data_IF_262891693111
#
_entry.id   IF_262891693111
#
_cell.length_a   1.000
_cell.length_b   1.000
_cell.length_c   1.000
_cell.angle_alpha   90.00
_cell.angle_beta   90.00
_cell.angle_gamma   90.00
#
_symmetry.space_group_name_H-M   'P 1'
#
loop_
_entity.id
_entity.type
_entity.pdbx_description
1 polymer ?
#
# COMPACT_ATOMS: atom_id res chain seq x y z
N UNK A 1 16.13 42.45 -23.96
CA UNK A 1 16.56 41.26 -22.65
C UNK A 1 18.29 41.39 -22.87
N UNK A 2 18.62 41.71 -21.52
CA UNK A 2 19.81 41.56 -21.03
C UNK A 2 20.63 40.34 -21.47
N UNK A 3 21.87 39.75 -21.42
CA UNK A 3 22.89 38.91 -21.85
C UNK A 3 22.12 37.94 -21.23
N UNK A 4 22.09 38.59 -19.55
CA UNK A 4 21.91 36.90 -18.12
C UNK A 4 20.81 36.27 -18.55
N UNK A 5 19.81 37.67 -18.66
CA UNK A 5 18.41 37.15 -19.42
C UNK A 5 18.02 35.95 -19.99
N UNK A 6 18.53 35.96 -21.27
CA UNK A 6 18.73 35.69 -22.39
C UNK A 6 19.48 33.82 -22.10
N UNK A 7 20.76 34.12 -20.91
CA UNK A 7 21.36 32.59 -20.86
C UNK A 7 20.52 32.09 -20.12
N UNK A 8 19.92 32.32 -19.00
CA UNK A 8 19.64 32.00 -17.89
C UNK A 8 17.88 31.27 -18.61
N UNK A 9 17.15 31.91 -19.74
CA UNK A 9 16.15 31.17 -20.70
C UNK A 9 17.09 30.11 -21.55
N UNK A 10 17.79 30.01 -21.76
CA UNK A 10 18.71 29.41 -23.14
C UNK A 10 18.71 28.22 -22.03
N UNK A 11 19.96 28.22 -20.81
CA UNK A 11 19.92 26.78 -20.09
C UNK A 11 18.83 26.72 -19.32
N UNK A 12 17.75 27.09 -18.75
CA UNK A 12 16.72 26.76 -18.28
C UNK A 12 15.80 25.71 -19.42
N UNK A 13 16.02 26.48 -21.13
CA UNK A 13 15.36 25.09 -22.17
C UNK A 13 15.79 23.78 -22.31
N UNK A 14 17.27 24.11 -22.06
CA UNK A 14 18.35 22.69 -22.15
C UNK A 14 17.60 21.81 -21.00
N UNK A 15 17.69 22.61 -19.98
CA UNK A 15 17.08 22.14 -18.90
C UNK A 15 15.94 21.07 -19.22
N UNK A 16 14.62 22.15 -19.30
CA UNK A 16 13.78 21.28 -19.35
C UNK A 16 13.57 20.23 -20.37
N UNK A 17 13.92 20.44 -21.48
CA UNK A 17 14.51 19.24 -22.93
C UNK A 17 15.17 18.45 -22.54
N UNK A 18 16.22 18.48 -21.90
CA UNK A 18 16.68 17.30 -20.81
C UNK A 18 15.91 16.13 -19.92
N UNK A 19 15.08 17.22 -18.73
CA UNK A 19 13.87 16.64 -18.49
C UNK A 19 12.88 15.83 -19.40
N UNK A 20 12.11 16.47 -20.44
CA UNK A 20 12.11 15.43 -21.18
C UNK A 20 11.98 14.12 -22.06
N UNK A 21 13.51 14.67 -22.16
CA UNK A 21 14.05 13.54 -23.24
C UNK A 21 14.36 12.06 -22.12
N UNK A 22 14.53 12.42 -20.63
CA UNK A 22 15.13 11.52 -19.79
C UNK A 22 13.76 10.90 -19.21
N UNK A 23 12.34 11.56 -19.52
CA UNK A 23 11.49 11.10 -19.27
C UNK A 23 11.06 10.18 -20.02
N UNK A 24 11.03 10.83 -21.69
CA UNK A 24 10.46 9.73 -22.61
C UNK A 24 11.55 8.85 -23.02
N UNK A 25 13.02 8.26 -22.67
CA UNK A 25 13.88 7.18 -22.74
C UNK A 25 13.36 6.55 -21.32
N UNK A 26 13.38 6.83 -20.13
CA UNK A 26 12.59 6.44 -18.92
C UNK A 26 11.31 5.27 -19.31
N UNK A 27 10.29 6.37 -19.87
CA UNK A 27 9.22 5.15 -19.97
C UNK A 27 9.26 4.52 -21.26
N UNK A 28 9.88 4.62 -22.57
CA UNK A 28 10.00 3.54 -23.35
C UNK A 28 10.77 2.32 -22.27
N UNK A 29 11.91 2.28 -22.19
CA UNK A 29 13.12 1.46 -21.33
C UNK A 29 12.12 0.91 -20.08
N UNK A 30 11.19 1.05 -19.87
CA UNK A 30 9.99 0.84 -18.67
C UNK A 30 9.02 -0.03 -18.96
N UNK A 31 8.33 0.26 -20.43
CA UNK A 31 7.43 -0.46 -21.53
C UNK A 31 8.45 -1.40 -21.50
N UNK A 32 10.04 -1.20 -22.13
CA UNK A 32 10.66 -2.89 -22.58
C UNK A 32 10.83 -3.62 -21.60
N UNK A 33 11.19 -3.00 -20.18
CA UNK A 33 10.94 -3.81 -19.03
C UNK A 33 9.53 -4.54 -18.76
N UNK A 34 8.63 -3.93 -18.88
CA UNK A 34 7.02 -4.69 -18.47
C UNK A 34 6.77 -5.56 -19.46
N UNK A 35 7.21 -5.43 -21.21
CA UNK A 35 7.14 -6.68 -21.81
C UNK A 35 7.97 -7.55 -21.53
N UNK A 36 9.15 -7.49 -21.22
CA UNK A 36 9.89 -8.82 -21.00
C UNK A 36 9.62 -9.12 -19.35
N UNK A 37 9.03 -8.47 -18.68
CA UNK A 37 8.40 -9.24 -17.16
C UNK A 37 7.61 -9.86 -17.82
N UNK A 38 6.33 -9.11 -18.17
CA UNK A 38 4.76 -10.12 -18.49
C UNK A 38 5.23 -11.41 -19.59
N UNK A 39 6.49 -11.41 -20.45
CA UNK A 39 6.51 -12.53 -21.29
C UNK A 39 7.01 -13.61 -20.36
N UNK A 40 7.67 -13.16 -19.11
CA UNK A 40 8.58 -14.70 -18.30
C UNK A 40 7.32 -14.58 -17.39
N UNK A 41 6.58 -14.44 -17.03
CA UNK A 41 5.48 -15.02 -16.22
C UNK A 41 4.75 -16.20 -16.59
N UNK A 42 4.47 -16.83 -15.26
CA UNK A 42 4.04 -18.60 -15.68
C UNK A 42 2.29 -18.07 -16.09
N UNK A 43 1.70 -18.69 -16.33
CA UNK A 43 0.18 -18.76 -16.83
C UNK A 43 -0.36 -18.76 -15.47
N UNK A 44 -0.58 -18.62 -14.50
CA UNK A 44 -1.04 -18.51 -13.45
C UNK A 44 -0.61 -17.11 -13.48
N UNK A 45 0.11 -16.27 -13.09
CA UNK A 45 1.13 -15.10 -12.84
C UNK A 45 0.43 -14.15 -13.93
N UNK A 46 0.44 -14.41 -15.16
CA UNK A 46 -0.41 -13.86 -16.47
C UNK A 46 -2.16 -13.64 -16.62
N UNK A 47 -2.30 -15.06 -16.21
CA UNK A 47 -3.96 -14.66 -15.12
C UNK A 47 -4.04 -13.43 -14.41
N UNK A 48 -3.37 -13.83 -13.42
CA UNK A 48 -3.19 -12.36 -12.52
C UNK A 48 -2.74 -11.28 -12.81
N UNK A 49 -1.55 -11.18 -13.46
CA UNK A 49 -1.39 -9.52 -14.27
C UNK A 49 -2.62 -9.39 -15.23
N UNK A 50 -3.46 -10.20 -16.07
CA UNK A 50 -4.69 -9.47 -17.00
C UNK A 50 -5.86 -9.05 -16.17
N UNK A 51 -5.93 -9.87 -15.06
CA UNK A 51 -7.26 -9.20 -13.90
C UNK A 51 -6.88 -8.23 -12.81
N UNK A 52 -5.42 -7.78 -12.77
CA UNK A 52 -5.17 -6.27 -12.41
C UNK A 52 -5.25 -5.20 -13.57
N UNK A 53 -4.89 -5.72 -14.86
CA UNK A 53 -4.98 -4.75 -16.19
C UNK A 53 -6.78 -4.35 -15.88
N UNK A 54 -7.65 -5.32 -16.13
CA UNK A 54 -9.27 -5.54 -16.04
C UNK A 54 -9.63 -4.72 -15.06
N UNK A 55 -9.40 -4.59 -13.37
CA UNK A 55 -9.16 -3.59 -12.84
C UNK A 55 -8.94 -2.44 -12.76
N UNK A 56 -7.71 -2.01 -13.08
CA UNK A 56 -7.57 -0.87 -13.45
C UNK A 56 -8.29 -0.46 -14.13
N UNK A 57 -8.65 -0.82 -15.37
CA UNK A 57 -9.39 -0.35 -16.80
C UNK A 57 -10.87 0.22 -15.75
N UNK A 58 -11.18 -0.85 -15.13
CA UNK A 58 -12.56 -0.83 -14.54
C UNK A 58 -12.28 0.90 -13.63
N UNK A 59 -11.66 0.95 -12.90
CA UNK A 59 -11.67 2.18 -11.93
C UNK A 59 -11.26 3.40 -12.09
N UNK A 60 -10.87 3.53 -13.81
CA UNK A 60 -10.69 4.60 -14.65
C UNK A 60 -8.91 5.08 -15.11
N UNK A 61 -8.65 3.84 -14.63
CA UNK A 61 -7.38 3.56 -15.14
C UNK A 61 -6.46 4.66 -14.69
N UNK A 62 -5.12 4.86 -14.98
CA UNK A 62 -4.54 5.92 -14.55
C UNK A 62 -4.93 7.25 -14.51
N UNK A 63 -6.08 7.71 -15.12
CA UNK A 63 -6.94 8.93 -15.38
C UNK A 63 -7.69 9.64 -14.35
N UNK A 64 -8.02 8.81 -13.24
CA UNK A 64 -8.48 9.45 -12.23
C UNK A 64 -7.04 9.45 -11.08
N UNK A 65 -6.51 9.20 -10.81
CA UNK A 65 -5.07 9.19 -10.07
C UNK A 65 -4.30 10.46 -10.73
N UNK A 66 -4.47 10.36 -11.77
CA UNK A 66 -3.43 11.41 -12.50
C UNK A 66 -4.31 12.67 -12.39
N UNK A 67 -5.84 12.95 -12.55
CA UNK A 67 -6.45 14.19 -12.27
C UNK A 67 -6.52 14.41 -10.97
N UNK A 68 -6.40 13.52 -10.08
CA UNK A 68 -5.95 13.79 -8.64
C UNK A 68 -5.12 14.41 -7.91
N UNK A 69 -4.37 13.79 -8.33
CA UNK A 69 -2.75 14.45 -8.36
C UNK A 69 -2.41 16.04 -9.10
N UNK A 70 -3.18 16.10 -10.07
CA UNK A 70 -2.65 17.24 -11.05
C UNK A 70 -3.99 17.95 -10.70
N UNK A 71 -5.06 17.72 -9.93
CA UNK A 71 -5.68 18.67 -9.38
C UNK A 71 -4.82 19.20 -7.73
N UNK A 72 -4.74 18.07 -7.09
CA UNK A 72 -3.72 18.41 -5.97
C UNK A 72 -2.76 19.73 -6.15
N UNK A 73 -1.93 19.11 -6.54
CA UNK A 73 -0.76 20.41 -7.40
C UNK A 73 -1.37 21.56 -8.26
N UNK A 74 -2.16 21.68 -8.79
CA UNK A 74 -2.75 22.91 -9.74
C UNK A 74 -3.86 24.09 -8.77
N UNK A 75 -4.75 23.24 -7.83
CA UNK A 75 -5.54 24.17 -7.16
C UNK A 75 -5.01 24.85 -6.20
N UNK A 76 -3.68 24.88 -5.96
CA UNK A 76 -3.21 25.37 -4.74
C UNK A 76 -2.95 26.85 -5.65
N UNK A 77 -2.30 26.62 -6.92
CA UNK A 77 -2.03 27.43 -7.95
C UNK A 77 -2.74 28.38 -8.36
N UNK A 78 -4.16 28.05 -8.85
CA UNK A 78 -5.48 28.25 -9.10
C UNK A 78 -5.53 29.32 -7.88
N UNK A 79 -6.01 28.87 -6.46
CA UNK A 79 -6.69 29.25 -5.39
C UNK A 79 -5.57 30.79 -5.70
N UNK A 80 -4.05 30.59 -5.93
CA UNK A 80 -3.04 31.44 -5.65
C UNK A 80 -3.56 32.67 -6.82
N UNK A 81 -3.65 32.25 -7.78
CA UNK A 81 -4.11 33.73 -8.93
C UNK A 81 -5.16 33.90 -8.73
N UNK A 82 -6.04 33.17 -8.16
CA UNK A 82 -7.91 33.68 -8.12
C UNK A 82 -8.22 35.16 -7.12
N UNK A 83 -7.34 34.32 -5.95
CA UNK A 83 -8.25 35.18 -4.70
C UNK A 83 -6.58 35.97 -4.31
N UNK A 84 -5.34 35.79 -5.23
CA UNK A 84 -4.41 37.10 -5.15
C UNK A 84 -4.06 36.65 -3.37
N UNK A 85 -4.08 35.36 -3.15
CA UNK A 85 -3.42 34.61 -2.13
C UNK A 85 -1.63 34.74 -2.23
N UNK A 86 -1.19 35.32 -0.95
CA UNK A 86 0.26 35.13 -1.02
C UNK A 86 0.63 33.83 -0.96
N UNK A 87 1.45 33.22 -1.72
CA UNK A 87 2.68 32.15 -2.12
C UNK A 87 2.86 31.85 -0.73
N UNK A 88 3.17 32.57 0.51
CA UNK A 88 3.14 31.65 1.90
C UNK A 88 1.93 31.15 2.43
N UNK A 89 1.02 31.97 2.15
CA UNK A 89 -0.62 31.73 2.96
C UNK A 89 -1.06 29.96 1.88
N UNK A 90 -0.60 29.86 0.96
CA UNK A 90 -1.08 29.06 -0.01
C UNK A 90 -0.07 27.74 0.78
N UNK A 91 1.25 27.71 0.44
CA UNK A 91 1.91 27.03 1.08
C UNK A 91 1.56 26.68 2.36
N UNK A 92 1.17 27.64 3.12
CA UNK A 92 0.75 27.56 4.54
C UNK A 92 -0.35 26.69 4.64
N UNK A 93 -1.31 26.72 3.83
CA UNK A 93 -2.41 26.10 3.78
C UNK A 93 -2.57 24.83 3.18
N UNK A 94 -1.73 24.15 2.29
CA UNK A 94 -0.84 23.15 1.77
C UNK A 94 -0.24 22.11 3.08
N UNK A 95 0.28 22.92 3.82
CA UNK A 95 1.00 22.09 4.70
C UNK A 95 -0.50 21.78 5.64
N UNK A 96 -1.02 22.44 6.44
CA UNK A 96 -2.29 22.28 7.12
C UNK A 96 -3.09 21.08 6.91
N UNK A 97 -3.04 20.69 5.22
CA UNK A 97 -3.77 19.96 4.87
C UNK A 97 -2.93 18.51 4.84
N UNK A 98 -1.37 18.55 4.18
CA UNK A 98 -0.63 17.83 3.56
C UNK A 98 0.01 16.92 4.99
N UNK A 99 0.15 17.63 5.99
CA UNK A 99 0.55 17.36 7.50
C UNK A 99 -0.37 16.46 8.41
N UNK A 100 -1.72 16.54 8.00
CA UNK A 100 -2.40 15.32 8.76
C UNK A 100 -2.88 14.35 7.73
N UNK A 101 -2.60 14.44 6.71
CA UNK A 101 -2.43 12.96 5.53
C UNK A 101 -1.40 12.08 5.83
N UNK A 102 0.24 12.75 6.14
CA UNK A 102 0.75 12.06 6.06
C UNK A 102 1.28 11.95 7.45
N UNK A 103 1.13 12.20 8.20
CA UNK A 103 1.16 11.70 9.82
C UNK A 103 0.67 10.08 10.05
N UNK A 104 -0.63 9.48 9.75
CA UNK A 104 -0.95 8.70 9.38
C UNK A 104 -0.05 7.98 8.49
N UNK A 105 0.05 8.02 7.77
CA UNK A 105 1.19 7.28 6.70
C UNK A 105 2.43 6.88 6.98
N UNK A 106 2.98 7.85 7.52
CA UNK A 106 4.50 7.81 8.52
C UNK A 106 4.24 6.59 9.64
N UNK A 107 3.33 7.01 10.17
CA UNK A 107 3.19 6.05 11.70
C UNK A 107 2.49 4.20 11.08
N UNK A 108 2.20 4.58 9.60
CA UNK A 108 1.78 3.27 9.06
C UNK A 108 3.47 2.20 8.69
N UNK A 109 4.45 3.29 7.71
CA UNK A 109 5.28 3.00 7.30
C UNK A 109 6.60 2.63 8.65
N UNK A 110 6.52 3.17 9.47
CA UNK A 110 7.42 2.68 10.80
C UNK A 110 6.73 2.17 11.69
N UNK A 111 5.34 1.49 11.25
CA UNK A 111 5.02 0.41 11.99
C UNK A 111 5.49 -1.00 11.49
N UNK A 112 5.26 -1.08 10.15
CA UNK A 112 5.52 -1.88 9.41
C UNK A 112 7.48 -2.25 9.01
N UNK A 113 7.63 -0.96 9.32
CA UNK A 113 9.48 -1.45 9.26
C UNK A 113 9.76 -1.98 7.85
N UNK A 114 8.82 -1.49 6.56
CA UNK A 114 9.22 -1.89 5.40
C UNK A 114 10.08 -0.68 4.49
N UNK A 115 11.08 -1.09 4.12
CA UNK A 115 12.49 -0.67 4.03
C UNK A 115 12.33 0.44 2.35
N UNK A 116 11.26 0.04 1.98
CA UNK A 116 11.13 0.82 0.43
C UNK A 116 10.21 2.27 0.38
N UNK A 117 9.16 1.46 1.42
CA UNK A 117 8.12 2.77 1.51
C UNK A 117 8.86 4.00 2.64
N UNK A 118 9.86 3.19 3.71
CA UNK A 118 10.46 4.35 4.19
C UNK A 118 11.68 5.12 3.30
N UNK A 119 12.02 4.71 2.70
CA UNK A 119 12.90 5.26 1.75
C UNK A 119 12.43 6.52 0.62
N UNK A 120 10.64 5.94 0.61
CA UNK A 120 9.90 6.87 -0.40
C UNK A 120 9.35 8.05 0.55
N UNK A 121 9.58 7.55 1.41
CA UNK A 121 9.20 9.14 2.40
C UNK A 121 10.19 10.20 2.35
N UNK A 122 11.52 9.62 2.95
CA UNK A 122 12.86 10.36 2.99
C UNK A 122 12.59 11.03 1.76
N UNK A 123 12.65 10.32 0.88
CA UNK A 123 12.58 11.34 -0.19
C UNK A 123 11.46 12.59 -0.86
N UNK A 124 10.61 12.05 -0.21
CA UNK A 124 9.33 12.94 -0.03
C UNK A 124 9.30 13.71 0.99
N UNK A 125 9.73 14.10 2.11
CA UNK A 125 10.29 14.76 3.14
C UNK A 125 11.29 15.77 2.88
N UNK A 126 12.04 15.35 1.98
CA UNK A 126 13.40 15.89 1.21
C UNK A 126 13.03 16.67 0.18
N UNK A 127 12.09 16.74 -0.55
CA UNK A 127 11.44 17.18 -1.47
C UNK A 127 11.00 18.38 -0.93
N UNK A 128 9.78 18.23 0.04
CA UNK A 128 9.40 18.85 0.40
C UNK A 128 9.73 19.88 1.56
N UNK A 129 11.21 19.86 2.09
CA UNK A 129 11.70 20.55 3.17
C UNK A 129 12.51 21.28 1.85
N UNK A 130 13.35 21.17 1.05
CA UNK A 130 13.90 21.44 -0.44
C UNK A 130 12.90 22.81 -0.65
N UNK A 131 12.13 22.67 -0.83
CA UNK A 131 10.90 23.49 -1.32
C UNK A 131 10.98 24.74 -0.08
N UNK A 132 10.88 24.27 1.52
CA UNK A 132 10.56 25.17 2.44
C UNK A 132 11.23 26.09 2.36
N UNK A 133 12.69 25.65 2.22
CA UNK A 133 14.43 26.18 2.26
C UNK A 133 14.35 27.33 1.16
N UNK A 134 13.60 26.70 -0.08
CA UNK A 134 13.94 27.80 -1.42
C UNK A 134 13.02 29.06 -0.67
N UNK A 135 11.82 28.83 -0.41
CA UNK A 135 11.25 29.52 0.33
C UNK A 135 11.52 30.80 1.05
N UNK A 136 12.44 30.11 1.87
CA UNK A 136 13.35 31.42 3.01
C UNK A 136 14.50 32.25 1.86
N UNK A 137 14.44 31.94 0.96
CA UNK A 137 15.64 33.43 0.45
C UNK A 137 16.60 32.47 -0.16
N UNK A 138 16.87 31.61 0.18
CA UNK A 138 18.23 30.58 -0.59
C UNK A 138 17.96 30.40 -1.61
N UNK A 139 18.75 31.57 -2.68
CA UNK A 139 18.70 30.50 -4.04
C UNK A 139 19.30 29.42 -4.70
N UNK A 140 20.51 29.16 -3.75
CA UNK A 140 20.92 27.80 -4.36
C UNK A 140 20.41 26.70 -3.95
N UNK A 141 19.41 26.69 -3.13
CA UNK A 141 18.74 25.66 -2.60
C UNK A 141 17.94 25.09 -4.16
N UNK A 142 17.27 25.94 -4.69
CA UNK A 142 16.55 25.70 -6.36
C UNK A 142 17.30 24.44 -7.29
N UNK A 143 19.12 24.35 -7.05
CA UNK A 143 19.65 23.93 -7.35
C UNK A 143 19.59 22.34 -6.69
N UNK A 144 19.65 22.34 -5.50
CA UNK A 144 19.63 20.68 -4.78
C UNK A 144 18.19 20.04 -5.16
N UNK A 145 16.92 21.36 -5.04
CA UNK A 145 15.14 20.53 -5.54
C UNK A 145 15.81 20.11 -7.12
N UNK A 146 16.32 20.71 -7.41
CA UNK A 146 15.97 19.90 -9.35
C UNK A 146 16.92 18.34 -9.21
N UNK A 147 18.40 18.97 -8.55
CA UNK A 147 18.91 17.41 -8.58
C UNK A 147 18.00 16.66 -7.48
N UNK A 148 17.80 16.75 -6.39
CA UNK A 148 16.96 15.75 -5.68
C UNK A 148 15.94 15.36 -6.35
N UNK A 149 14.97 16.20 -6.76
CA UNK A 149 14.13 15.77 -7.97
C UNK A 149 14.61 15.25 -9.39
N UNK A 150 15.35 15.19 -10.09
CA UNK A 150 16.02 14.33 -10.78
C UNK A 150 16.56 12.99 -10.13
N UNK A 151 17.14 13.29 -8.82
CA UNK A 151 17.37 11.48 -8.57
C UNK A 151 16.52 11.04 -8.46
N UNK A 152 15.00 11.66 -7.62
CA UNK A 152 13.97 10.67 -7.47
C UNK A 152 13.38 10.35 -8.50
N UNK A 153 13.01 11.11 -9.57
CA UNK A 153 12.78 11.05 -11.02
C UNK A 153 13.41 9.44 -11.49
N UNK A 154 14.62 9.74 -11.34
CA UNK A 154 15.83 8.76 -11.97
C UNK A 154 15.89 7.36 -11.28
N UNK A 155 15.51 7.15 -9.75
CA UNK A 155 15.48 6.30 -8.93
C UNK A 155 14.03 5.72 -9.31
N UNK A 156 12.95 6.55 -9.40
CA UNK A 156 11.49 5.92 -9.57
C UNK A 156 11.40 5.35 -10.96
N UNK A 157 12.24 5.96 -12.15
CA UNK A 157 12.25 4.83 -13.11
C UNK A 157 13.24 3.76 -13.34
N UNK A 158 14.11 3.82 -12.18
CA UNK A 158 14.83 2.46 -12.13
C UNK A 158 13.87 1.52 -11.34
N UNK A 159 12.95 1.95 -10.33
CA UNK A 159 12.34 0.95 -9.46
C UNK A 159 10.72 0.87 -10.35
N UNK A 160 10.34 1.74 -11.12
CA UNK A 160 8.61 0.98 -11.53
C UNK A 160 8.35 0.26 -11.56
N UNK A 161 9.04 -0.70 -12.40
CA UNK A 161 8.87 -2.20 -12.58
C UNK A 161 8.41 -2.91 -10.83
N UNK A 162 9.43 -2.48 -9.80
CA UNK A 162 9.17 -3.09 -8.39
C UNK A 162 8.03 -2.14 -8.25
N UNK A 163 8.06 -1.53 -8.55
CA UNK A 163 6.33 -0.69 -7.82
C UNK A 163 4.79 -1.19 -8.34
N UNK A 164 5.28 -1.87 -9.55
CA UNK A 164 4.07 -2.97 -11.06
C UNK A 164 3.95 -3.89 -10.49
N UNK A 165 5.60 -4.49 -9.99
CA UNK A 165 5.36 -6.01 -9.63
C UNK A 165 4.45 -6.10 -7.72
N UNK A 166 4.95 -4.83 -7.10
CA UNK A 166 4.48 -4.32 -5.80
C UNK A 166 2.97 -3.83 -5.62
N UNK A 167 2.53 -3.16 -6.96
CA UNK A 167 0.73 -2.64 -7.25
C UNK A 167 0.38 -4.71 -7.39
N UNK A 168 1.29 -5.47 -8.18
CA UNK A 168 0.08 -6.92 -8.36
C UNK A 168 0.01 -7.86 -7.56
N UNK A 169 1.04 -7.27 -6.19
CA UNK A 169 0.86 -8.22 -4.80
C UNK A 169 0.12 -7.54 -3.97
N UNK A 170 0.12 -6.19 -3.94
CA UNK A 170 -1.16 -5.20 -3.51
C UNK A 170 -2.24 -5.64 -4.14
N UNK A 171 -2.53 -5.89 -5.31
CA UNK A 171 -4.09 -6.04 -5.89
C UNK A 171 -3.97 -7.83 -5.54
N UNK A 172 -3.53 -8.44 -5.77
CA UNK A 172 -3.59 -9.71 -5.34
C UNK A 172 -3.24 -10.24 -3.83
N UNK A 173 -3.27 -9.10 -3.07
CA UNK A 173 -3.53 -8.94 -1.39
C UNK A 173 -4.43 -10.41 -1.00
N UNK A 174 -4.44 -11.24 -0.12
CA UNK A 174 -5.14 -11.97 0.53
C UNK A 174 -6.16 -12.59 0.22
N UNK A 175 -6.88 -11.34 0.77
CA UNK A 175 -8.58 -11.87 -0.42
C UNK A 175 -8.81 -11.61 -1.82
N UNK A 176 -8.27 -11.02 -2.96
CA UNK A 176 -8.39 -11.15 -3.87
C UNK A 176 -7.77 -12.51 -4.08
N UNK A 177 -6.63 -12.95 -3.90
CA UNK A 177 -5.82 -14.03 -3.92
C UNK A 177 -6.87 -15.59 -3.56
N UNK A 178 -7.35 -15.45 -2.17
CA UNK A 178 -8.33 -16.50 -1.89
C UNK A 178 -9.25 -16.75 -3.28
N UNK A 179 -9.98 -15.76 -3.14
CA UNK A 179 -11.33 -15.71 -4.06
C UNK A 179 -10.68 -15.91 -5.68
N UNK A 180 -9.47 -15.76 -5.83
CA UNK A 180 -9.05 -16.53 -7.42
C UNK A 180 -8.74 -17.50 -7.53
N UNK A 181 -8.68 -18.35 -6.35
CA UNK A 181 -8.70 -19.44 -6.52
C UNK A 181 -9.72 -20.20 -6.45
N UNK A 182 -10.76 -19.74 -6.41
CA UNK A 182 -12.51 -20.26 -6.44
C UNK A 182 -12.94 -20.34 -7.67
N UNK A 183 -13.64 -21.43 -8.12
CA UNK A 183 -14.40 -21.45 -9.05
C UNK A 183 -15.86 -20.50 -9.33
N UNK A 184 -16.34 -19.36 -10.30
CA UNK A 184 -17.04 -18.49 -9.80
C UNK A 184 -18.55 -19.29 -9.71
N UNK A 185 -19.26 -18.59 -8.62
CA UNK A 185 -20.57 -18.71 -8.14
C UNK A 185 -21.53 -17.96 -8.24
N UNK A 186 -23.03 -17.80 -8.22
CA UNK A 186 -24.06 -17.18 -7.89
C UNK A 186 -24.33 -16.78 -6.69
N UNK A 187 -23.97 -16.70 -5.20
CA UNK A 187 -24.72 -16.31 -4.43
C UNK A 187 -23.62 -15.11 -4.11
N UNK A 188 -22.70 -14.61 -4.80
CA UNK A 188 -22.36 -13.44 -4.33
C UNK A 188 -22.48 -12.64 -2.82
N UNK A 189 -22.21 -11.70 -2.66
CA UNK A 189 -21.72 -10.89 -1.24
C UNK A 189 -22.88 -10.89 -0.46
N UNK A 190 -22.33 -11.20 0.98
CA UNK A 190 -22.85 -10.92 1.83
C UNK A 190 -22.04 -10.04 2.77
N UNK A 191 -22.52 -9.05 3.62
CA UNK A 191 -22.22 -8.24 4.75
C UNK A 191 -22.03 -8.94 6.02
N UNK A 192 -22.14 -10.62 6.27
CA UNK A 192 -22.00 -11.25 7.96
C UNK A 192 -20.68 -11.43 7.80
N UNK A 193 -19.70 -11.85 9.27
CA UNK A 193 -19.11 -12.01 9.06
C UNK A 193 -18.99 -13.61 9.17
N UNK A 194 -18.07 -14.42 8.66
CA UNK A 194 -17.71 -16.04 9.30
C UNK A 194 -16.97 -16.28 10.23
N UNK A 195 -16.99 -17.12 11.08
CA UNK A 195 -16.40 -17.57 12.41
C UNK A 195 -15.89 -19.15 11.79
N UNK A 196 -15.07 -19.78 12.72
CA UNK A 196 -14.63 -21.13 12.75
C UNK A 196 -13.79 -21.30 14.56
N UNK A 197 -14.08 -22.05 14.93
CA UNK A 197 -13.18 -22.32 15.90
C UNK A 197 -12.26 -23.21 15.40
N UNK A 198 -10.77 -22.86 16.36
CA UNK A 198 -9.34 -23.90 15.77
C UNK A 198 -8.78 -24.29 17.08
N UNK A 199 -9.44 -25.95 17.04
CA UNK A 199 -8.77 -26.60 17.98
C UNK A 199 -7.15 -26.28 18.00
N UNK A 200 -6.39 -26.45 16.93
CA UNK A 200 -5.19 -26.53 16.85
C UNK A 200 -4.37 -24.91 17.53
N UNK A 201 -5.51 -23.78 17.27
CA UNK A 201 -4.52 -22.77 17.72
C UNK A 201 -5.41 -22.76 19.23
N UNK A 202 -5.97 -23.09 19.90
CA UNK A 202 -6.39 -22.80 21.12
C UNK A 202 -5.46 -24.04 21.89
N UNK A 203 -5.00 -25.24 21.38
CA UNK A 203 -3.68 -26.16 21.75
C UNK A 203 -2.40 -25.01 22.36
N UNK A 204 -2.06 -24.30 20.88
CA UNK A 204 -0.98 -23.01 21.11
C UNK A 204 -0.74 -22.43 22.13
N UNK A 205 -2.06 -21.71 22.54
CA UNK A 205 -2.04 -20.83 23.63
C UNK A 205 -1.89 -21.55 24.66
N UNK A 206 -2.77 -22.67 25.29
CA UNK A 206 -2.93 -23.80 26.67
C UNK A 206 -1.77 -23.79 26.71
N UNK A 207 -0.19 -24.50 25.56
CA UNK A 207 0.93 -25.04 26.25
C UNK A 207 1.81 -24.11 26.79
N UNK A 208 1.28 -23.21 27.26
CA UNK A 208 2.01 -22.35 28.19
C UNK A 208 1.83 -22.06 29.52
N UNK A 209 1.93 -23.18 30.17
CA UNK A 209 1.54 -23.16 31.99
C UNK A 209 2.10 -21.41 33.11
N UNK A 210 1.32 -20.54 33.33
CA UNK A 210 1.91 -19.66 33.53
C UNK A 210 2.14 -18.30 33.40
N UNK A 211 1.24 -18.04 31.65
CA UNK A 211 1.12 -17.02 31.54
C UNK A 211 0.88 -16.77 29.88
N UNK A 212 -1.01 -17.23 30.13
CA UNK A 212 -1.74 -17.37 28.45
C UNK A 212 -1.79 -15.96 28.02
N UNK A 213 -1.91 -14.45 28.80
CA UNK A 213 -2.14 -13.68 28.17
C UNK A 213 -1.11 -12.71 27.63
N UNK A 214 0.30 -13.54 28.03
CA UNK A 214 1.63 -12.39 27.47
C UNK A 214 1.64 -13.77 26.17
N UNK A 215 1.71 -14.61 26.48
CA UNK A 215 2.35 -15.61 25.39
C UNK A 215 1.05 -15.41 24.08
N UNK A 216 0.04 -15.20 24.06
CA UNK A 216 -1.03 -14.94 23.06
C UNK A 216 -0.40 -13.74 22.77
N UNK A 217 -0.26 -12.45 23.09
CA UNK A 217 -0.67 -10.84 22.53
C UNK A 217 1.18 -11.32 22.00
N UNK A 218 2.22 -11.64 22.38
CA UNK A 218 3.53 -12.10 22.09
C UNK A 218 3.32 -12.55 20.34
N UNK A 219 3.45 -13.98 20.64
CA UNK A 219 3.04 -14.43 18.53
C UNK A 219 2.08 -13.56 17.78
N UNK A 220 0.49 -13.16 18.53
CA UNK A 220 -0.15 -12.54 17.47
C UNK A 220 0.88 -11.01 17.13
N UNK A 221 2.11 -10.26 17.78
CA UNK A 221 2.08 -9.24 17.70
C UNK A 221 3.32 -9.49 16.76
N UNK A 222 4.19 -10.42 17.01
CA UNK A 222 5.23 -11.01 16.32
C UNK A 222 4.66 -11.41 14.77
N UNK A 223 3.93 -12.06 14.77
CA UNK A 223 3.15 -12.46 13.42
C UNK A 223 2.79 -11.25 12.46
N UNK A 224 1.76 -10.08 12.99
CA UNK A 224 1.48 -8.94 12.62
C UNK A 224 2.55 -8.04 12.04
N UNK A 225 3.66 -8.21 13.17
CA UNK A 225 5.30 -7.54 12.66
C UNK A 225 5.92 -8.45 11.70
N UNK A 226 5.87 -9.86 11.40
CA UNK A 226 6.41 -10.35 10.27
C UNK A 226 6.04 -10.37 8.91
N UNK A 227 4.45 -10.47 9.04
CA UNK A 227 3.28 -10.38 7.64
C UNK A 227 3.11 -8.69 7.18
N UNK A 228 3.07 -7.77 8.38
CA UNK A 228 3.44 -6.45 8.12
C UNK A 228 4.43 -6.00 7.31
N UNK A 229 5.78 -6.53 7.28
CA UNK A 229 7.65 -6.29 6.90
C UNK A 229 7.16 -6.51 5.75
N UNK A 230 6.22 -7.73 5.17
CA UNK A 230 6.07 -8.24 4.37
C UNK A 230 4.50 -7.39 3.11
N UNK A 231 4.21 -6.74 3.76
CA UNK A 231 2.90 -6.02 3.49
C UNK A 231 1.55 -6.91 3.01
N UNK A 232 1.93 -8.26 3.72
CA UNK A 232 0.32 -8.62 3.73
C UNK A 232 -0.75 -8.14 4.39
N UNK A 233 -0.37 -7.52 6.04
CA UNK A 233 -1.37 -6.56 6.70
C UNK A 233 -0.50 -5.21 6.98
N UNK A 234 -1.74 -4.98 6.55
CA UNK A 234 -1.51 -3.08 6.62
C UNK A 234 -1.62 -2.48 7.75
N UNK A 235 -2.16 -3.62 9.16
CA UNK A 235 -2.31 -3.03 10.46
C UNK A 235 -2.73 -4.69 11.22
N UNK A 236 -2.32 -4.13 12.26
CA UNK A 236 -2.50 -5.09 13.76
C UNK A 236 -3.19 -5.01 15.08
N UNK A 237 -3.69 -4.90 15.68
CA UNK A 237 -4.69 -4.19 16.98
C UNK A 237 -4.53 -5.42 17.71
N UNK A 238 -3.72 -5.51 19.34
CA UNK A 238 -4.11 -6.33 20.28
C UNK A 238 -4.41 -6.24 21.56
N UNK A 239 -5.62 -6.55 21.31
CA UNK A 239 -6.13 -6.55 23.04
C UNK A 239 -5.65 -7.90 24.23
N UNK A 240 -6.70 -7.76 24.97
CA UNK A 240 -6.04 -8.87 25.90
C UNK A 240 -6.55 -10.32 25.88
N UNK A 241 -7.76 -10.20 25.14
CA UNK A 241 -8.25 -11.90 24.45
C UNK A 241 -8.43 -11.51 23.19
N UNK A 242 -8.11 -11.01 22.41
CA UNK A 242 -8.11 -10.61 20.75
C UNK A 242 -7.20 -9.76 19.82
N UNK A 243 -6.99 -10.17 18.88
CA UNK A 243 -5.86 -9.55 18.42
C UNK A 243 -6.98 -9.52 16.93
N UNK A 244 -6.96 -8.42 16.36
CA UNK A 244 -7.68 -7.45 15.28
C UNK A 244 -6.44 -7.50 14.14
N UNK A 245 -6.31 -8.30 12.45
CA UNK A 245 -5.29 -8.27 11.72
C UNK A 245 -6.24 -7.37 10.49
N UNK A 246 -5.63 -6.47 9.68
CA UNK A 246 -6.12 -6.02 8.76
C UNK A 246 -5.28 -6.17 7.54
N UNK A 247 -5.80 -6.60 6.22
CA UNK A 247 -5.41 -7.10 5.16
C UNK A 247 -4.92 -6.11 4.45
N UNK A 248 -3.27 -5.98 3.87
CA UNK A 248 -3.14 -4.63 2.67
C UNK A 248 -4.57 -4.80 1.87
N UNK A 249 -5.24 -3.31 1.60
CA UNK A 249 -6.05 -3.72 0.44
C UNK A 249 -5.57 -2.70 -0.60
N UNK A 250 -5.56 -2.57 -1.56
CA UNK A 250 -5.73 -1.16 -3.13
C UNK A 250 -5.38 0.08 -2.68
N UNK A 251 -6.50 -0.02 -1.86
CA UNK A 251 -6.51 1.88 -1.33
C UNK A 251 -5.95 1.77 -0.07
N UNK A 252 -4.84 1.67 -0.17
CA UNK A 252 -4.10 1.77 1.19
C UNK A 252 -4.07 3.07 1.91
N UNK A 253 -3.99 4.02 1.02
CA UNK A 253 -4.19 5.89 1.78
C UNK A 253 -5.78 5.56 2.68
N UNK A 254 -6.70 5.71 1.77
CA UNK A 254 -7.81 5.50 2.19
C UNK A 254 -8.50 4.44 3.36
N UNK A 255 -7.95 3.47 3.06
CA UNK A 255 -8.29 2.65 4.37
C UNK A 255 -7.09 2.70 5.94
N UNK A 256 -5.65 3.34 5.38
CA UNK A 256 -5.21 3.96 6.92
C UNK A 256 -5.96 5.37 7.00
N UNK A 257 -6.56 6.20 6.69
CA UNK A 257 -7.45 6.94 7.05
C UNK A 257 -8.97 6.41 8.03
N UNK A 258 -9.13 5.87 7.48
CA UNK A 258 -10.36 5.04 8.03
C UNK A 258 -9.78 4.15 9.12
N UNK A 259 -8.74 3.49 9.20
CA UNK A 259 -8.17 3.11 11.04
C UNK A 259 -7.72 4.06 11.73
N UNK A 260 -7.75 4.89 11.54
CA UNK A 260 -7.23 6.67 12.50
C UNK A 260 -8.49 7.02 12.82
N UNK A 261 -9.77 7.33 12.08
CA UNK A 261 -10.82 7.69 12.13
C UNK A 261 -11.61 6.90 11.71
N UNK A 262 -11.95 5.58 12.97
CA UNK A 262 -12.68 4.73 13.28
C UNK A 262 -14.63 4.77 12.73
N UNK A 263 -14.82 6.34 13.08
CA UNK A 263 -16.15 6.80 12.99
C UNK A 263 -16.48 6.87 11.24
N UNK A 264 -15.34 6.85 10.31
CA UNK A 264 -15.47 6.46 9.17
C UNK A 264 -15.61 5.41 8.74
N UNK A 265 -15.39 4.31 9.25
CA UNK A 265 -16.12 3.21 8.56
C UNK A 265 -15.43 1.47 8.80
N UNK A 266 -15.77 1.44 10.31
CA UNK A 266 -14.83 0.11 10.51
C UNK A 266 -15.48 -1.34 9.40
N UNK A 267 -16.71 -1.02 9.12
CA UNK A 267 -17.18 -1.92 7.88
C UNK A 267 -16.85 -1.74 6.57
N UNK A 268 -15.96 -0.87 6.26
CA UNK A 268 -15.61 -0.53 5.36
C UNK A 268 -13.77 -1.16 4.62
N UNK A 269 -13.50 -1.49 5.77
CA UNK A 269 -12.16 -2.35 5.99
C UNK A 269 -12.40 -4.10 6.09
N UNK A 270 -11.52 -5.12 4.95
CA UNK A 270 -11.55 -6.08 5.63
C UNK A 270 -11.12 -6.00 6.73
N UNK A 271 -10.91 -7.36 7.70
CA UNK A 271 -10.44 -7.78 8.73
C UNK A 271 -10.73 -9.27 8.80
N UNK A 272 -9.43 -10.10 9.96
CA UNK A 272 -9.49 -11.18 10.15
C UNK A 272 -9.06 -11.42 11.94
N UNK A 273 -9.93 -11.29 12.64
CA UNK A 273 -10.17 -11.36 14.43
C UNK A 273 -9.52 -12.69 14.76
N UNK A 274 -8.89 -13.18 15.70
CA UNK A 274 -8.34 -14.05 16.09
C UNK A 274 -8.48 -13.15 17.80
N UNK A 275 -9.46 -14.39 18.76
CA UNK A 275 -9.57 -14.72 19.42
C UNK A 275 -8.48 -15.89 20.61
N UNK A 276 -8.51 -14.91 21.93
CA UNK A 276 -7.39 -15.96 22.84
C UNK A 276 -7.84 -17.52 22.90
N UNK A 277 -9.50 -17.87 22.67
CA UNK A 277 -9.91 -18.99 22.72
C UNK A 277 -9.77 -19.73 21.40
N UNK A 278 -9.16 -19.32 20.32
CA UNK A 278 -9.05 -19.65 19.32
C UNK A 278 -9.47 -19.81 18.48
N UNK A 279 -10.53 -19.08 18.46
CA UNK A 279 -11.78 -18.39 17.41
C UNK A 279 -11.07 -17.20 16.32
N UNK A 280 -11.22 -17.98 15.09
CA UNK A 280 -11.09 -16.94 14.10
C UNK A 280 -12.07 -16.33 13.34
N UNK A 281 -12.52 -14.84 13.26
CA UNK A 281 -14.48 -14.49 12.29
C UNK A 281 -13.13 -13.57 11.27
N UNK A 282 -13.86 -13.86 10.05
CA UNK A 282 -13.00 -12.75 9.19
C UNK A 282 -14.73 -12.38 8.48
N UNK A 283 -13.97 -10.93 8.21
CA UNK A 283 -15.16 -9.90 8.01
C UNK A 283 -14.35 -9.90 6.13
N UNK A 284 -15.21 -9.39 5.20
CA UNK A 284 -14.52 -9.32 3.58
C UNK A 284 -15.18 -7.70 3.65
N UNK A 285 -15.04 -6.94 2.98
CA UNK A 285 -15.63 -5.38 2.75
C UNK A 285 -15.94 -5.95 1.21
N UNK A 286 -17.37 -4.84 1.25
CA UNK A 286 -17.86 -5.44 -0.42
C UNK A 286 -16.55 -4.36 -1.59
N UNK A 287 -15.88 -3.57 -0.85
CA UNK A 287 -14.54 -2.79 -1.78
C UNK A 287 -13.53 -4.02 -2.04
N UNK A 288 -12.97 -5.03 -0.91
CA UNK A 288 -12.56 -5.89 -1.55
C UNK A 288 -12.95 -7.00 -2.28
N UNK A 289 -13.98 -7.62 -1.98
CA UNK A 289 -15.09 -8.04 -2.70
C UNK A 289 -15.09 -8.20 -4.00
N UNK A 290 -15.34 -7.04 -4.37
CA UNK A 290 -15.22 -6.32 -6.22
C UNK A 290 -14.47 -6.63 -6.34
N UNK A 291 -13.19 -6.73 -6.29
CA UNK A 291 -11.65 -6.56 -6.62
C UNK A 291 -11.35 -8.14 -6.86
N UNK A 292 -12.31 -8.96 -6.86
CA UNK A 292 -12.04 -10.64 -7.19
C UNK A 292 -12.32 -10.17 -8.96
N UNK A 293 -13.60 -10.01 -9.24
CA UNK A 293 -13.92 -9.52 -10.88
C UNK A 293 -15.08 -10.15 -11.36
N UNK A 294 -14.82 -11.69 -10.35
CA UNK A 294 -15.62 -12.86 -10.53
C UNK A 294 -16.75 -12.92 -9.44
N UNK A 295 -18.19 -13.19 -9.13
CA UNK A 295 -18.70 -13.56 -8.44
C UNK A 295 -18.40 -15.09 -8.11
N UNK A 296 -18.10 -14.33 -6.39
CA UNK A 296 -17.77 -15.96 -5.64
C UNK A 296 -18.18 -15.99 -4.40
N UNK A 297 -18.68 -16.90 -4.00
CA UNK A 297 -19.70 -17.22 -2.36
C UNK A 297 -19.23 -16.70 -1.53
N UNK A 298 -19.62 -15.34 -0.80
CA UNK A 298 -18.79 -14.40 0.28
C UNK A 298 -18.66 -15.64 1.27
N UNK A 299 -19.63 -16.65 1.82
CA UNK A 299 -18.79 -17.38 3.02
C UNK A 299 -17.82 -18.97 2.45
N UNK A 300 -17.92 -18.96 1.46
CA UNK A 300 -16.54 -19.79 1.02
C UNK A 300 -15.61 -19.03 1.18
N UNK A 301 -14.87 -17.55 0.38
CA UNK A 301 -14.50 -17.02 0.23
C UNK A 301 -14.03 -16.84 1.92
N UNK A 302 -14.73 -16.22 3.03
CA UNK A 302 -14.61 -16.02 3.97
C UNK A 302 -13.79 -17.81 4.60
N UNK A 303 -14.16 -18.18 4.40
CA UNK A 303 -13.70 -20.21 5.04
C UNK A 303 -12.49 -20.24 4.60
N UNK A 304 -11.92 -20.14 3.33
CA UNK A 304 -11.11 -20.44 2.37
C UNK A 304 -9.95 -19.43 2.91
N UNK A 305 -10.43 -18.31 3.39
CA UNK A 305 -9.34 -17.01 4.44
C UNK A 305 -9.21 -17.38 6.09
N UNK A 306 -10.53 -18.17 6.64
CA UNK A 306 -9.79 -18.78 7.88
C UNK A 306 -8.94 -19.68 7.94
N UNK A 307 -9.07 -20.41 6.86
CA UNK A 307 -8.51 -22.09 6.47
C UNK A 307 -6.48 -21.81 6.06
N UNK A 308 -6.62 -20.60 5.22
CA UNK A 308 -5.27 -20.43 5.50
C UNK A 308 -4.32 -19.48 6.03
N UNK A 309 -5.84 -18.04 6.91
CA UNK A 309 -4.83 -17.76 8.16
C UNK A 309 -4.83 -18.86 9.11
N UNK A 310 -5.52 -19.51 9.38
CA UNK A 310 -5.39 -20.89 10.78
C UNK A 310 -4.23 -21.45 9.93
N UNK A 311 -3.92 -22.18 9.16
CA UNK A 311 -2.24 -22.82 8.46
C UNK A 311 -1.56 -21.89 8.76
N UNK A 312 -0.98 -20.71 8.38
CA UNK A 312 -0.41 -19.37 8.49
C UNK A 312 0.13 -19.61 9.73
N UNK A 313 -0.64 -19.39 10.72
CA UNK A 313 -0.61 -18.75 11.61
C UNK A 313 0.21 -19.88 12.85
N UNK A 314 -0.57 -21.59 12.38
CA UNK A 314 0.22 -22.25 12.98
C UNK A 314 1.80 -22.70 12.56
N UNK A 315 2.08 -22.35 11.29
CA UNK A 315 2.62 -22.54 10.91
C UNK A 315 3.98 -21.65 11.45
N UNK A 316 3.90 -20.54 11.64
CA UNK A 316 4.68 -19.23 12.49
C UNK A 316 5.42 -19.57 13.65
N UNK A 317 3.95 -20.52 14.63
CA UNK A 317 4.34 -20.69 15.90
C UNK A 317 5.31 -21.26 15.92
N UNK A 318 5.49 -22.51 14.90
CA UNK A 318 6.40 -23.39 15.44
C UNK A 318 8.01 -22.57 15.53
N UNK A 319 8.28 -21.47 15.07
CA UNK A 319 8.97 -20.82 15.50
C UNK A 319 10.30 -20.35 14.71
N UNK A 320 10.81 -21.42 14.04
CA UNK A 320 11.82 -21.06 13.05
C UNK A 320 12.11 -20.14 11.85
N UNK A 321 12.89 -19.83 11.60
CA UNK A 321 12.91 -18.97 10.02
C UNK A 321 11.92 -19.17 8.77
N UNK A 322 12.53 -20.70 9.05
CA UNK A 322 11.91 -21.29 7.67
C UNK A 322 10.33 -20.94 7.84
N UNK A 323 9.77 -21.27 9.13
CA UNK A 323 8.51 -21.68 9.41
C UNK A 323 7.90 -20.12 9.48
N UNK A 324 8.39 -18.94 9.54
CA UNK A 324 8.53 -17.62 9.22
C UNK A 324 7.85 -17.57 7.34
N UNK A 325 9.08 -18.12 6.91
CA UNK A 325 9.01 -17.68 5.56
C UNK A 325 7.75 -18.77 4.98
N UNK A 326 7.17 -19.70 5.40
CA UNK A 326 6.67 -20.49 4.90
C UNK A 326 4.95 -19.96 5.41
N UNK A 327 4.76 -19.28 6.87
CA UNK A 327 3.38 -18.76 6.84
C UNK A 327 3.33 -17.61 5.57
N UNK A 328 3.98 -16.90 5.33
CA UNK A 328 4.56 -15.92 4.56
C UNK A 328 4.02 -16.54 2.71
N UNK A 329 4.34 -17.36 2.91
CA UNK A 329 4.34 -17.97 1.51
C UNK A 329 2.29 -18.80 1.01
N UNK A 330 1.83 -19.26 2.77
CA UNK A 330 0.93 -19.93 2.85
C UNK A 330 -0.51 -18.54 2.48
N UNK A 331 -0.41 -17.57 3.21
CA UNK A 331 -0.62 -16.02 2.89
C UNK A 331 -0.99 -15.53 1.70
N UNK A 332 0.04 -15.55 1.08
CA UNK A 332 0.42 -15.55 -0.51
C UNK A 332 -0.51 -16.39 -1.76
N UNK A 333 -0.75 -17.70 -0.94
CA UNK A 333 -1.39 -18.77 -2.08
C UNK A 333 -0.20 -19.28 -2.87
N UNK A 334 1.12 -19.14 -2.50
CA UNK A 334 2.29 -19.71 -3.14
C UNK A 334 2.34 -21.27 -2.46
N UNK A 335 2.90 -21.61 -3.10
CA UNK A 335 2.91 -23.44 -3.12
C UNK A 335 4.50 -23.80 -2.32
#
# INVERSE_FOLDING_TARGET
MNETTFLYLFVGAIIILIIIMTVIIGWKFNLWRRQKFVKNLNEREKKRWQRLEKYRVSKGGYKKGFVILFAAMIIPWILMLVFHISFKTTMLFGAVIFIPVLIPHLWFVFKRKNRDEIITVIFLFGIYMGVCVWYLGYEFVKYFLQITLFIFIFYWQLFKMKGEQEQMAIYCNLIVSAGLDMDSQLDGYSQRPFSKESAAIKEIFKAGENNLNLNFKKIADDFGKTTGKKMILMDWKINDNEAVFYPVTAYLLIAQIYLILPSLGKDKISWIKLSSDGRITVFVSKGDYDRILEKVTYHTLCQILIERFERAFIEFAKGSNDDKINAIKILKGEK
#
